data_IF_423483299644
#
_entry.id   IF_423483299644
#
_cell.length_a   1.000
_cell.length_b   1.000
_cell.length_c   1.000
_cell.angle_alpha   90.00
_cell.angle_beta   90.00
_cell.angle_gamma   90.00
#
_symmetry.space_group_name_H-M   'P 1'
#
loop_
_entity.id
_entity.type
_entity.pdbx_description
1 polymer ?
#
# COMPACT_ATOMS: atom_id res chain seq x y z
N UNK A 1 1.00 9.46 5.53
CA UNK A 1 0.98 10.48 4.03
C UNK A 1 1.32 9.26 3.22
N UNK A 2 0.90 9.47 1.96
CA UNK A 2 1.62 8.27 0.95
C UNK A 2 2.11 8.87 -0.42
N UNK A 3 2.68 8.32 -1.37
CA UNK A 3 3.56 8.89 -2.12
C UNK A 3 2.19 8.17 -3.78
N UNK A 4 2.40 9.05 -4.58
CA UNK A 4 1.50 9.00 -5.39
C UNK A 4 2.25 8.21 -6.47
N UNK A 5 2.57 6.80 -6.90
CA UNK A 5 3.25 6.41 -8.03
C UNK A 5 2.76 6.51 -9.10
N UNK A 6 1.72 6.99 -9.73
CA UNK A 6 1.18 7.21 -11.17
C UNK A 6 1.68 8.52 -11.38
N UNK A 7 1.70 9.65 -10.63
CA UNK A 7 2.72 10.98 -10.67
C UNK A 7 4.30 10.98 -11.21
N UNK A 8 5.23 9.47 -10.51
CA UNK A 8 6.04 10.07 -10.69
C UNK A 8 6.60 9.48 -12.17
N UNK A 9 7.53 10.51 -12.80
CA UNK A 9 8.37 10.02 -14.00
C UNK A 9 10.08 9.00 -13.75
N UNK A 10 9.94 9.38 -12.51
CA UNK A 10 11.38 8.41 -12.08
C UNK A 10 11.65 8.20 -10.92
N UNK A 11 11.97 6.79 -10.21
CA UNK A 11 12.13 7.00 -8.97
C UNK A 11 13.34 7.59 -8.13
N UNK A 12 14.07 8.46 -8.59
CA UNK A 12 14.84 9.48 -8.33
C UNK A 12 14.03 10.52 -7.53
N UNK A 13 13.05 10.81 -8.44
CA UNK A 13 12.19 11.88 -7.83
C UNK A 13 11.43 11.50 -5.99
N UNK A 14 11.63 10.08 -5.64
CA UNK A 14 11.38 9.53 -4.56
C UNK A 14 12.88 10.10 -3.21
N UNK A 15 13.78 10.37 -3.46
CA UNK A 15 14.69 11.26 -2.56
C UNK A 15 14.22 12.34 -2.38
N UNK A 16 13.70 13.76 -2.76
CA UNK A 16 13.27 14.80 -2.38
C UNK A 16 11.37 14.96 -1.82
N UNK A 17 10.81 13.70 -2.35
CA UNK A 17 9.72 13.23 -1.71
C UNK A 17 9.74 13.03 -0.05
N UNK A 18 9.85 12.19 -0.43
CA UNK A 18 10.01 11.12 1.10
C UNK A 18 10.86 11.98 1.88
N UNK A 19 11.73 13.09 1.42
CA UNK A 19 12.68 13.89 2.72
C UNK A 19 11.40 15.08 3.13
N UNK A 20 10.38 15.86 2.23
CA UNK A 20 9.33 16.08 2.53
C UNK A 20 8.43 15.53 3.15
N UNK A 21 8.35 14.53 3.04
CA UNK A 21 7.28 13.97 3.71
C UNK A 21 7.85 13.53 5.57
N UNK A 22 8.80 12.88 5.40
CA UNK A 22 9.60 12.47 6.78
C UNK A 22 9.76 13.91 7.41
N UNK A 23 9.69 14.99 6.93
CA UNK A 23 10.02 16.37 7.74
C UNK A 23 8.52 16.63 8.13
N UNK A 24 7.53 16.81 7.27
CA UNK A 24 6.63 17.08 7.80
C UNK A 24 5.88 16.40 8.57
N UNK A 25 5.72 15.18 8.60
CA UNK A 25 5.28 14.05 9.26
C UNK A 25 6.22 13.98 10.82
N UNK A 26 7.66 14.44 11.00
CA UNK A 26 8.22 14.17 12.15
C UNK A 26 8.01 15.56 12.48
N UNK A 27 7.46 16.75 12.00
CA UNK A 27 7.66 17.80 12.65
C UNK A 27 6.12 18.20 13.15
N UNK A 28 4.97 17.40 12.82
CA UNK A 28 3.61 17.16 13.34
C UNK A 28 3.51 16.26 14.62
N UNK A 29 4.49 15.37 14.78
CA UNK A 29 4.18 14.89 16.60
C UNK A 29 5.03 15.60 17.24
N UNK A 30 5.79 16.78 17.16
CA UNK A 30 6.10 17.93 18.47
C UNK A 30 4.51 18.73 18.16
N UNK A 31 3.71 19.22 17.11
CA UNK A 31 2.84 19.84 16.86
C UNK A 31 1.31 19.68 17.48
N UNK A 32 1.19 17.92 17.66
CA UNK A 32 -0.16 17.90 17.67
C UNK A 32 -0.04 18.00 18.88
N UNK A 33 -1.48 17.48 19.82
CA UNK A 33 -1.72 17.28 21.16
C UNK A 33 -2.23 15.77 20.92
N UNK A 34 -1.59 15.26 22.31
CA UNK A 34 -1.73 13.94 22.85
C UNK A 34 -2.50 14.02 24.18
N UNK A 35 -3.86 13.26 23.80
CA UNK A 35 -4.90 13.40 25.03
C UNK A 35 -4.76 12.23 26.16
N UNK A 36 -3.51 11.35 25.89
CA UNK A 36 -3.36 10.59 27.01
C UNK A 36 -1.83 10.49 26.70
N UNK A 37 -1.21 10.44 28.28
CA UNK A 37 0.09 10.42 28.44
C UNK A 37 0.95 9.23 27.58
N UNK A 38 0.56 8.18 27.87
CA UNK A 38 0.88 7.10 27.26
C UNK A 38 1.49 6.92 25.84
N UNK A 39 0.38 7.92 24.86
CA UNK A 39 0.67 7.73 23.70
C UNK A 39 1.48 9.26 23.35
N UNK A 40 1.37 10.13 24.37
CA UNK A 40 2.94 11.28 24.14
C UNK A 40 4.21 10.29 24.06
N UNK A 41 4.30 9.32 25.38
CA UNK A 41 5.69 9.12 25.63
C UNK A 41 5.97 7.69 24.29
N UNK A 42 5.12 7.16 24.20
CA UNK A 42 5.02 6.53 22.79
C UNK A 42 5.57 6.77 21.82
N UNK A 43 4.54 7.46 21.31
CA UNK A 43 5.32 8.73 19.89
C UNK A 43 6.26 9.86 20.31
N UNK A 44 6.69 10.49 21.12
CA UNK A 44 8.04 10.93 21.30
C UNK A 44 9.05 10.05 21.42
N UNK A 45 9.11 9.20 22.21
CA UNK A 45 9.88 7.93 22.20
C UNK A 45 10.76 7.16 20.96
N UNK A 46 9.48 7.31 19.97
CA UNK A 46 10.03 6.15 18.72
C UNK A 46 9.64 6.83 17.72
N UNK A 47 9.21 8.05 17.74
CA UNK A 47 8.55 9.15 16.41
C UNK A 47 8.33 7.81 15.22
N UNK A 48 7.79 7.21 15.64
CA UNK A 48 7.28 6.32 14.29
C UNK A 48 6.29 6.65 13.08
N UNK A 49 6.66 6.61 11.94
CA UNK A 49 5.90 7.53 10.57
C UNK A 49 5.37 5.67 9.95
N UNK A 50 4.54 5.90 9.40
CA UNK A 50 3.81 5.41 8.15
C UNK A 50 3.20 5.85 6.85
N UNK A 51 4.73 5.92 5.87
CA UNK A 51 4.17 6.30 4.67
C UNK A 51 4.08 4.74 3.91
N UNK A 52 2.99 5.35 2.94
CA UNK A 52 2.52 4.28 2.16
C UNK A 52 2.28 4.72 0.63
N UNK A 53 1.56 3.95 -0.17
CA UNK A 53 1.73 4.26 -1.91
C UNK A 53 0.06 4.63 -1.62
N UNK A 54 0.21 5.20 -3.07
CA UNK A 54 -1.51 5.30 -3.89
C UNK A 54 -1.05 5.17 -5.11
N UNK A 55 -2.22 4.81 -6.25
CA UNK A 55 -1.98 4.71 -7.25
C UNK A 55 -1.16 3.56 -8.18
N UNK A 56 -1.11 2.43 -7.53
CA UNK A 56 -0.14 1.23 -7.78
C UNK A 56 -0.95 0.54 -8.72
N UNK A 57 -2.01 0.45 -9.35
CA UNK A 57 -2.83 -0.42 -10.15
C UNK A 57 -2.24 0.16 -11.52
N UNK A 58 -2.36 2.05 -11.46
CA UNK A 58 -2.51 2.72 -12.76
C UNK A 58 -0.99 2.83 -13.07
N UNK A 59 0.29 2.88 -11.87
CA UNK A 59 1.19 2.76 -12.31
C UNK A 59 2.02 1.64 -12.63
N UNK A 60 1.35 0.24 -12.55
CA UNK A 60 1.36 -1.43 -13.30
C UNK A 60 0.88 -1.03 -14.52
N UNK A 61 0.24 -0.65 -14.84
CA UNK A 61 -0.57 -0.28 -16.43
C UNK A 61 0.30 0.52 -16.86
N UNK A 62 0.80 1.86 -16.87
CA UNK A 62 1.53 2.57 -17.34
C UNK A 62 2.83 1.99 -17.15
N UNK A 63 3.15 0.98 -16.97
CA UNK A 63 4.63 0.69 -17.07
C UNK A 63 4.10 -1.16 -17.58
N UNK A 64 2.99 -1.30 -18.24
CA UNK A 64 2.39 -2.80 -18.88
C UNK A 64 3.09 -3.37 -17.85
N UNK A 65 2.76 -3.77 -16.87
CA UNK A 65 3.04 -4.79 -15.89
C UNK A 65 1.10 -5.08 -15.12
N UNK A 66 1.52 -6.29 -14.54
CA UNK A 66 -0.04 -6.67 -14.03
C UNK A 66 0.03 -7.39 -12.88
N UNK A 67 -0.95 -7.52 -12.40
CA UNK A 67 -0.69 -8.08 -10.77
C UNK A 67 -0.59 -9.55 -10.87
N UNK A 68 -1.43 -10.27 -11.55
CA UNK A 68 -1.47 -11.54 -11.85
C UNK A 68 -0.23 -12.82 -12.09
N UNK A 69 0.57 -11.83 -13.00
CA UNK A 69 1.62 -12.76 -13.92
C UNK A 69 3.02 -12.92 -13.82
N UNK A 70 3.54 -12.23 -12.65
CA UNK A 70 4.32 -11.80 -12.33
C UNK A 70 5.69 -10.68 -12.99
N UNK A 71 4.82 -9.80 -14.03
CA UNK A 71 5.43 -8.99 -14.69
C UNK A 71 5.55 -7.88 -13.90
N UNK A 72 4.87 -7.51 -12.84
CA UNK A 72 4.93 -6.70 -11.81
C UNK A 72 6.45 -6.62 -10.80
N UNK A 73 6.83 -7.97 -10.67
CA UNK A 73 7.66 -8.36 -9.72
C UNK A 73 9.10 -7.27 -9.66
N UNK A 74 9.70 -7.21 -10.43
CA UNK A 74 10.97 -6.26 -10.62
C UNK A 74 10.66 -5.43 -10.25
N UNK A 75 9.61 -4.71 -11.21
CA UNK A 75 8.79 -3.19 -11.33
C UNK A 75 8.90 -2.66 -9.84
N UNK A 76 8.29 -3.87 -8.98
CA UNK A 76 7.97 -3.38 -7.50
C UNK A 76 8.53 -3.60 -6.49
N UNK A 77 9.89 -4.26 -6.86
CA UNK A 77 11.17 -4.68 -6.03
C UNK A 77 12.25 -3.29 -6.16
N UNK A 78 12.18 -3.08 -7.38
CA UNK A 78 12.74 -1.56 -7.33
C UNK A 78 11.85 -0.16 -6.99
N UNK A 79 10.67 -0.05 -6.97
CA UNK A 79 10.03 0.87 -6.69
C UNK A 79 9.90 1.02 -5.06
N UNK A 80 10.21 -0.46 -4.51
CA UNK A 80 9.57 -0.35 -2.85
C UNK A 80 11.00 -0.37 -2.61
N UNK A 81 12.52 -0.83 -3.05
CA UNK A 81 13.73 -0.80 -2.68
C UNK A 81 14.17 1.26 -2.64
N UNK A 82 13.41 2.00 -3.74
CA UNK A 82 13.69 2.95 -3.83
C UNK A 82 12.82 3.93 -2.69
N UNK A 83 12.10 3.63 -2.63
CA UNK A 83 10.68 3.99 -1.74
C UNK A 83 11.42 4.18 -0.31
N UNK A 84 12.10 2.74 0.40
CA UNK A 84 12.46 2.66 1.99
C UNK A 84 13.62 3.03 1.93
N UNK A 85 14.80 3.12 0.78
CA UNK A 85 16.04 3.57 0.97
C UNK A 85 16.02 5.40 0.99
N UNK A 86 15.41 5.85 0.37
CA UNK A 86 14.96 7.48 0.14
C UNK A 86 14.15 8.03 2.00
N UNK A 87 13.32 6.96 1.75
CA UNK A 87 12.63 7.25 3.35
C UNK A 87 13.47 7.28 4.58
N UNK A 88 14.66 5.72 4.57
CA UNK A 88 15.92 6.41 5.73
C UNK A 88 16.49 6.96 5.73
N UNK A 89 17.12 7.35 4.37
CA UNK A 89 17.96 8.32 4.12
C UNK A 89 17.18 9.74 4.86
N UNK A 90 16.14 9.95 4.35
CA UNK A 90 15.53 11.49 4.71
C UNK A 90 15.38 11.25 6.39
N UNK A 91 15.17 10.73 6.85
CA UNK A 91 15.20 10.16 8.40
C UNK A 91 16.49 10.28 9.19
N UNK A 92 17.79 9.88 8.47
CA UNK A 92 18.99 9.86 8.65
C UNK A 92 19.93 10.95 8.84
N UNK A 93 19.42 11.84 7.88
CA UNK A 93 19.43 12.94 7.42
C UNK A 93 18.68 14.28 8.24
N UNK A 94 17.56 13.68 8.84
CA UNK A 94 17.10 14.60 10.17
C UNK A 94 17.62 14.22 11.51
N UNK A 95 18.15 12.94 11.58
CA UNK A 95 18.58 12.66 12.97
C UNK A 95 20.41 13.43 13.33
N UNK A 96 21.08 13.75 12.00
CA UNK A 96 22.03 14.43 11.41
C UNK A 96 21.71 15.93 12.11
N UNK A 97 20.46 16.67 12.35
CA UNK A 97 20.29 17.69 12.34
C UNK A 97 19.44 18.14 13.58
N UNK A 98 18.62 16.89 14.41
CA UNK A 98 18.07 16.98 15.52
C UNK A 98 18.50 16.16 16.18
N UNK A 99 19.07 15.25 16.04
CA UNK A 99 19.25 14.15 17.00
C UNK A 99 18.18 12.60 16.40
N UNK A 100 18.64 11.43 16.31
CA UNK A 100 17.86 10.37 16.43
C UNK A 100 17.00 10.58 17.50
N UNK A 101 15.59 9.59 17.29
CA UNK A 101 14.73 9.23 18.39
C UNK A 101 14.72 8.72 19.91
N UNK A 102 14.65 8.71 20.78
CA UNK A 102 15.08 8.59 22.26
C UNK A 102 15.68 6.98 21.85
N UNK A 103 14.70 6.20 21.88
CA UNK A 103 14.41 4.70 22.00
C UNK A 103 15.19 3.98 20.91
N UNK A 104 15.68 4.79 19.73
CA UNK A 104 16.21 4.61 18.48
C UNK A 104 17.63 2.94 18.98
N UNK A 105 17.92 2.79 19.75
CA UNK A 105 19.56 1.73 20.52
C UNK A 105 18.24 0.69 20.69
N UNK A 106 17.01 0.63 20.44
CA UNK A 106 15.96 -0.65 20.57
C UNK A 106 15.83 -1.26 19.70
N UNK A 107 16.29 -0.22 17.96
CA UNK A 107 16.07 -0.73 16.59
C UNK A 107 16.71 -1.78 15.77
N UNK A 108 16.52 -2.84 15.01
CA UNK A 108 17.65 -3.53 14.59
C UNK A 108 18.12 -2.66 13.78
N UNK A 109 17.87 -1.30 13.41
CA UNK A 109 18.49 -0.62 12.46
C UNK A 109 19.63 -0.02 13.44
N UNK A 110 19.47 -0.02 14.63
CA UNK A 110 20.86 0.68 15.43
C UNK A 110 21.45 -0.45 15.72
N UNK A 111 21.37 -2.14 15.49
CA UNK A 111 22.38 -3.00 15.23
C UNK A 111 23.00 -3.11 14.12
N UNK A 112 22.71 -2.30 12.98
CA UNK A 112 23.36 -2.35 11.95
C UNK A 112 22.31 -3.71 10.82
N UNK A 113 21.29 -3.49 11.05
CA UNK A 113 20.23 -4.80 10.68
C UNK A 113 19.40 -3.86 9.70
N UNK A 114 19.52 -3.93 8.29
CA UNK A 114 18.53 -3.20 7.58
C UNK A 114 17.46 -4.25 6.95
N UNK A 115 16.59 -3.78 6.26
CA UNK A 115 14.96 -5.03 5.92
C UNK A 115 15.38 -5.95 4.71
N UNK A 116 16.30 -5.67 3.49
CA UNK A 116 17.38 -6.42 3.04
C UNK A 116 18.01 -7.17 3.18
N UNK A 117 18.36 -7.38 5.03
CA UNK A 117 19.43 -8.36 5.52
C UNK A 117 17.67 -9.78 6.46
N UNK A 118 16.70 -9.12 6.59
CA UNK A 118 15.66 -9.80 7.24
C UNK A 118 14.81 -10.11 6.43
N UNK A 119 14.29 -9.96 5.07
CA UNK A 119 13.39 -10.54 4.53
C UNK A 119 13.13 -11.72 4.44
N UNK A 120 11.85 -12.39 4.00
CA UNK A 120 11.83 -14.13 3.65
C UNK A 120 12.40 -14.15 2.24
N UNK A 121 13.39 -15.18 2.07
CA UNK A 121 14.16 -15.47 1.08
C UNK A 121 13.41 -16.48 0.08
N UNK A 122 12.28 -16.88 0.33
CA UNK A 122 11.68 -17.36 -0.63
C UNK A 122 10.98 -16.59 -1.59
N UNK A 123 11.15 -15.19 -1.39
CA UNK A 123 10.91 -13.81 -2.23
C UNK A 123 11.79 -13.74 -3.23
N UNK A 124 13.14 -14.54 -3.07
CA UNK A 124 14.10 -14.98 -3.98
C UNK A 124 13.67 -15.79 -5.49
N UNK A 125 12.87 -16.46 -4.74
CA UNK A 125 12.13 -17.77 -6.03
C UNK A 125 11.15 -17.13 -7.22
N UNK A 126 11.23 -15.83 -7.11
CA UNK A 126 10.14 -15.10 -8.08
C UNK A 126 10.36 -13.69 -8.12
N UNK A 127 11.72 -13.41 -7.52
CA UNK A 127 12.07 -11.65 -7.47
C UNK A 127 13.94 -11.53 -7.41
N UNK A 128 14.51 -12.26 -8.22
CA UNK A 128 15.59 -12.76 -7.76
C UNK A 128 16.46 -11.15 -7.53
N UNK A 129 16.16 -9.90 -7.94
CA UNK A 129 16.09 -8.10 -8.30
C UNK A 129 17.84 -8.18 -7.59
N UNK A 130 18.79 -7.70 -8.29
CA UNK A 130 19.80 -6.90 -7.44
C UNK A 130 19.65 -5.63 -6.46
N UNK A 131 19.85 -4.91 -5.78
CA UNK A 131 19.63 -4.05 -5.27
C UNK A 131 19.98 -2.54 -5.94
N UNK A 132 19.62 -1.79 -6.52
CA UNK A 132 20.14 -0.68 -6.98
C UNK A 132 20.77 0.38 -6.17
N UNK A 133 20.71 0.40 -4.98
CA UNK A 133 20.78 1.76 -4.37
C UNK A 133 22.02 1.15 -3.22
N UNK A 134 22.90 2.07 -2.95
CA UNK A 134 23.97 1.70 -1.82
C UNK A 134 24.00 1.69 -0.27
N UNK A 135 23.59 0.33 -0.38
CA UNK A 135 22.30 -0.11 1.44
C UNK A 135 23.94 -0.08 2.03
N UNK A 136 25.08 -0.36 1.77
CA UNK A 136 26.03 -0.46 2.47
C UNK A 136 26.77 1.07 3.24
N UNK A 137 26.48 1.85 2.33
CA UNK A 137 27.00 3.16 2.93
C UNK A 137 25.87 3.47 3.55
N UNK A 138 24.49 3.62 3.26
CA UNK A 138 23.37 4.10 4.05
C UNK A 138 23.55 3.47 5.22
N UNK A 139 23.99 1.87 5.92
CA UNK A 139 23.67 1.13 6.97
C UNK A 139 25.26 1.77 7.85
N UNK A 140 25.75 2.35 7.64
CA UNK A 140 27.21 2.67 8.11
C UNK A 140 26.90 4.44 8.54
N UNK A 141 25.66 5.32 7.65
CA UNK A 141 25.24 6.15 8.37
C UNK A 141 24.45 6.42 9.48
N UNK A 142 23.60 5.09 9.14
CA UNK A 142 22.37 4.72 9.91
C UNK A 142 23.02 4.24 11.18
N UNK A 143 23.52 3.30 11.61
CA UNK A 143 24.92 3.05 12.71
C UNK A 143 25.43 4.11 13.70
N UNK A 144 26.05 5.20 12.47
CA UNK A 144 26.83 5.86 13.52
C UNK A 144 26.01 7.33 13.70
N UNK A 145 25.00 7.96 13.23
CA UNK A 145 24.29 9.02 13.21
C UNK A 145 22.52 8.77 14.06
N UNK A 146 21.91 7.46 13.80
CA UNK A 146 20.62 7.01 13.57
C UNK A 146 19.81 7.31 12.63
N UNK A 147 18.59 6.98 13.14
CA UNK A 147 17.37 7.23 12.64
C UNK A 147 16.74 8.41 13.05
N UNK A 148 15.70 9.53 13.18
CA UNK A 148 15.16 10.32 13.43
C UNK A 148 13.58 9.58 13.94
N UNK A 149 13.11 8.47 13.20
CA UNK A 149 11.93 7.47 13.48
C UNK A 149 12.11 6.55 13.57
N UNK A 150 11.87 5.67 14.64
CA UNK A 150 11.96 4.25 14.45
C UNK A 150 11.33 3.58 13.74
N UNK A 151 10.47 3.90 12.47
CA UNK A 151 9.77 3.36 11.11
C UNK A 151 9.28 4.42 10.40
N UNK A 152 9.13 3.88 8.94
CA UNK A 152 9.21 4.62 8.19
C UNK A 152 8.06 4.38 7.18
N UNK A 153 7.81 3.42 6.68
CA UNK A 153 6.59 3.00 6.25
C UNK A 153 5.93 1.57 6.42
N UNK A 154 4.66 1.80 5.64
CA UNK A 154 3.34 1.10 6.25
C UNK A 154 2.26 1.24 5.00
N UNK A 155 1.78 0.65 4.64
CA UNK A 155 1.13 0.08 3.35
C UNK A 155 -0.58 0.42 3.50
N UNK A 156 -1.17 1.41 3.82
CA UNK A 156 -2.70 1.73 4.42
C UNK A 156 -3.31 1.81 3.35
N UNK A 157 -4.89 1.10 3.61
CA UNK A 157 -6.11 1.31 2.49
C UNK A 157 -6.03 3.12 2.81
N UNK A 158 -5.92 3.54 0.97
CA UNK A 158 -6.63 4.81 1.06
C UNK A 158 -7.31 4.86 0.41
N UNK A 159 -8.65 4.77 0.84
CA UNK A 159 -10.10 5.06 0.68
C UNK A 159 -10.42 6.97 0.00
N UNK A 160 -10.28 7.47 1.10
CA UNK A 160 -10.61 8.84 0.70
C UNK A 160 -9.76 9.52 0.32
N UNK A 161 -8.42 9.71 0.39
CA UNK A 161 -7.37 10.61 -0.05
C UNK A 161 -6.85 10.37 -1.20
N UNK A 162 -7.30 8.79 -1.44
CA UNK A 162 -7.15 8.67 -3.28
C UNK A 162 -8.21 9.28 -3.94
N UNK A 163 -9.04 10.23 -3.66
CA UNK A 163 -10.71 9.85 -4.31
C UNK A 163 -9.92 11.30 -4.93
N UNK A 164 -9.29 11.80 -4.18
CA UNK A 164 -8.21 13.62 -3.61
C UNK A 164 -7.18 14.22 -5.06
N UNK A 165 -7.15 13.12 -5.14
CA UNK A 165 -6.09 12.96 -6.41
C UNK A 165 -6.15 11.83 -7.29
N UNK A 166 -7.42 11.49 -7.76
CA UNK A 166 -8.45 10.75 -8.65
C UNK A 166 -7.35 9.99 -9.02
N UNK A 167 -6.61 8.91 -8.10
CA UNK A 167 -5.93 7.67 -7.94
C UNK A 167 -6.43 6.58 -7.47
N UNK A 168 -6.33 5.28 -8.06
CA UNK A 168 -6.47 3.97 -7.51
C UNK A 168 -6.21 3.73 -5.89
N UNK A 169 -7.17 3.04 -5.43
CA UNK A 169 -6.57 3.01 -3.99
C UNK A 169 -5.63 2.38 -3.30
N UNK A 170 -4.43 2.73 -2.87
CA UNK A 170 -3.16 2.03 -2.19
C UNK A 170 -3.10 1.57 -3.21
N UNK A 171 -2.57 -0.53 -2.92
CA UNK A 171 -2.17 -0.98 -4.01
C UNK A 171 -3.21 -1.72 -4.39
N UNK A 172 -4.21 -1.34 -4.46
CA UNK A 172 -5.76 -2.24 -4.38
C UNK A 172 -5.64 -2.28 -6.15
N UNK A 173 -5.68 -3.71 -7.12
CA UNK A 173 -6.56 -3.16 -8.49
C UNK A 173 -7.93 -2.69 -8.20
N UNK A 174 -8.39 -1.96 -9.15
CA UNK A 174 -9.88 -1.65 -9.26
C UNK A 174 -10.93 -2.40 -9.52
N UNK A 175 -12.06 -2.01 -8.72
CA UNK A 175 -12.97 -3.55 -9.08
C UNK A 175 -13.83 -2.89 -10.32
N UNK A 176 -13.77 -1.70 -10.79
CA UNK A 176 -14.50 -1.42 -12.56
C UNK A 176 -13.47 -0.31 -12.67
N UNK A 177 -13.69 0.26 -14.06
CA UNK A 177 -13.19 1.42 -14.61
C UNK A 177 -14.05 2.54 -14.05
N UNK A 178 -14.91 2.53 -13.73
CA UNK A 178 -15.98 3.46 -12.76
C UNK A 178 -15.86 2.95 -11.43
N UNK A 179 -15.45 3.80 -10.16
CA UNK A 179 -15.66 3.27 -9.12
C UNK A 179 -16.87 4.36 -8.53
N UNK A 180 -18.24 3.65 -8.12
CA UNK A 180 -19.14 4.60 -7.38
C UNK A 180 -19.36 4.77 -6.28
N UNK A 181 -19.37 5.95 -5.58
CA UNK A 181 -18.96 5.93 -3.83
C UNK A 181 -20.16 6.62 -3.49
N UNK A 182 -20.44 6.26 -2.38
CA UNK A 182 -21.90 7.07 -1.55
C UNK A 182 -21.53 7.89 -0.63
N UNK A 183 -21.54 9.77 -1.00
CA UNK A 183 -20.90 10.70 0.05
C UNK A 183 -22.64 11.46 0.39
N UNK A 184 -21.73 12.20 1.59
CA UNK A 184 -22.48 13.07 2.54
C UNK A 184 -23.32 13.91 1.25
N UNK A 185 -23.09 14.13 -0.06
CA UNK A 185 -23.34 15.18 -0.95
C UNK A 185 -23.62 14.32 -2.29
N UNK A 186 -24.05 12.96 -2.10
CA UNK A 186 -24.67 12.39 -3.18
C UNK A 186 -23.40 11.40 -3.77
N UNK A 187 -24.55 10.90 -4.66
CA UNK A 187 -23.17 9.58 -5.71
C UNK A 187 -22.10 10.41 -6.26
N UNK A 188 -20.93 9.72 -5.85
CA UNK A 188 -19.87 10.45 -6.53
C UNK A 188 -19.18 9.10 -7.41
N UNK A 189 -19.03 9.12 -9.25
CA UNK A 189 -18.34 8.30 -9.55
C UNK A 189 -16.92 9.32 -9.92
N UNK A 190 -16.02 7.80 -9.89
CA UNK A 190 -14.44 8.14 -10.47
C UNK A 190 -14.28 7.10 -11.33
N UNK A 191 -13.52 7.78 -12.54
CA UNK A 191 -12.85 7.22 -13.23
C UNK A 191 -11.64 6.80 -13.00
N UNK A 192 -10.86 5.50 -13.61
CA UNK A 192 -9.59 5.17 -13.40
C UNK A 192 -8.71 6.19 -14.10
N UNK A 193 -7.57 6.69 -14.02
CA UNK A 193 -6.42 7.36 -14.35
C UNK A 193 -6.30 6.76 -15.73
N UNK A 194 -5.96 8.08 -16.93
CA UNK A 194 -5.69 8.02 -18.30
C UNK A 194 -6.64 6.35 -18.92
N UNK A 195 -7.71 6.75 -18.42
CA UNK A 195 -8.68 4.92 -18.79
C UNK A 195 -8.76 5.17 -20.54
N UNK A 196 -8.94 6.12 -21.31
CA UNK A 196 -8.91 6.24 -22.37
C UNK A 196 -7.79 5.56 -23.06
N UNK A 197 -6.57 5.62 -22.86
CA UNK A 197 -5.51 4.96 -23.32
C UNK A 197 -4.91 4.20 -22.78
N UNK A 198 -5.41 3.62 -21.03
CA UNK A 198 -4.96 2.18 -20.48
C UNK A 198 -5.88 1.40 -20.64
N UNK A 199 -7.00 1.16 -20.39
CA UNK A 199 -8.19 0.24 -20.52
C UNK A 199 -7.78 -0.73 -20.65
N UNK A 200 -6.88 -1.33 -21.52
CA UNK A 200 -6.23 -2.37 -21.71
C UNK A 200 -4.97 -3.08 -21.51
N UNK A 201 -4.31 -2.48 -20.29
CA UNK A 201 -3.55 -2.14 -19.68
C UNK A 201 -3.85 -2.88 -17.86
N UNK A 202 -5.11 -1.66 -17.86
CA UNK A 202 -5.78 -2.37 -16.45
C UNK A 202 -6.03 -3.97 -15.88
N UNK A 203 -5.60 -4.34 -15.33
CA UNK A 203 -6.28 -5.15 -14.72
C UNK A 203 -6.98 -5.01 -13.37
N UNK A 204 -8.23 -5.23 -13.60
CA UNK A 204 -9.47 -5.46 -13.01
C UNK A 204 -9.16 -6.31 -11.56
N UNK A 205 -10.05 -5.99 -10.55
CA UNK A 205 -9.96 -7.22 -9.58
C UNK A 205 -10.36 -8.70 -10.22
N UNK A 206 -11.24 -8.34 -10.43
CA UNK A 206 -12.51 -9.35 -10.36
C UNK A 206 -11.80 -9.95 -12.19
N UNK A 207 -10.89 -9.69 -12.74
CA UNK A 207 -10.21 -9.90 -13.95
C UNK A 207 -8.83 -10.96 -13.60
N UNK A 208 -8.59 -11.15 -12.36
CA UNK A 208 -7.48 -11.90 -11.83
C UNK A 208 -7.88 -13.20 -10.94
N UNK A 209 -7.46 -14.34 -11.48
CA UNK A 209 -7.94 -15.73 -11.84
C UNK A 209 -7.55 -16.04 -10.20
N UNK A 210 -6.64 -15.56 -9.23
CA UNK A 210 -6.13 -15.82 -7.73
C UNK A 210 -4.92 -15.12 -7.69
N UNK A 211 -4.94 -15.25 -6.58
CA UNK A 211 -4.17 -14.71 -5.70
C UNK A 211 -2.68 -15.08 -5.74
N UNK A 212 -2.22 -15.44 -6.29
CA UNK A 212 -0.68 -16.06 -6.50
C UNK A 212 0.15 -14.57 -6.70
N UNK A 213 0.16 -13.61 -7.97
CA UNK A 213 0.59 -12.74 -8.59
C UNK A 213 0.41 -11.35 -7.63
N UNK A 214 -0.48 -11.34 -6.98
CA UNK A 214 -1.21 -10.27 -5.75
C UNK A 214 0.01 -10.61 -4.68
N UNK A 215 -0.37 -11.73 -4.62
CA UNK A 215 0.47 -12.02 -2.75
C UNK A 215 2.22 -12.09 -3.05
N UNK A 216 2.32 -12.18 -4.22
CA UNK A 216 4.23 -12.29 -4.79
C UNK A 216 4.51 -10.65 -4.69
N UNK A 217 3.58 -9.55 -5.17
CA UNK A 217 4.11 -8.56 -5.34
C UNK A 217 3.63 -8.18 -3.62
N UNK A 218 2.94 -8.36 -2.81
CA UNK A 218 3.04 -7.75 -1.68
C UNK A 218 3.66 -8.38 -1.14
N UNK A 219 4.45 -9.51 -1.12
CA UNK A 219 5.70 -10.41 -0.31
C UNK A 219 6.74 -9.18 -1.07
N UNK A 220 6.83 -8.99 -1.61
CA UNK A 220 8.02 -7.77 -2.84
C UNK A 220 7.93 -6.84 -2.21
N UNK A 221 6.59 -6.11 -1.53
CA UNK A 221 7.02 -4.90 -0.68
C UNK A 221 7.20 -4.98 0.64
N UNK A 222 6.90 -5.82 1.13
CA UNK A 222 6.93 -6.31 2.41
C UNK A 222 8.51 -6.61 2.71
N UNK A 223 9.27 -7.24 1.53
CA UNK A 223 10.58 -6.95 1.80
C UNK A 223 11.21 -5.74 2.02
N UNK A 224 10.70 -4.54 1.84
CA UNK A 224 11.42 -3.12 2.36
C UNK A 224 10.33 -2.37 3.40
N UNK A 225 9.22 -2.80 3.61
CA UNK A 225 8.32 -1.80 4.87
C UNK A 225 8.67 -2.47 5.96
N UNK A 226 8.73 -1.39 6.28
CA UNK A 226 9.06 -0.93 7.89
C UNK A 226 8.09 -1.92 8.91
N UNK A 227 6.98 -1.16 8.59
CA UNK A 227 5.63 -2.31 9.19
C UNK A 227 4.67 -3.25 8.49
N UNK A 228 3.39 -3.25 8.37
CA UNK A 228 2.85 -3.94 7.56
C UNK A 228 2.16 -3.49 6.55
N UNK A 229 1.35 -4.42 5.56
CA UNK A 229 0.75 -4.14 4.48
C UNK A 229 -0.96 -4.40 4.96
N UNK A 230 -1.61 -3.67 4.74
CA UNK A 230 -3.45 -4.21 4.04
C UNK A 230 -3.63 -5.18 3.24
N UNK A 231 -3.10 -6.55 3.50
CA UNK A 231 -3.14 -7.24 2.13
C UNK A 231 -4.34 -7.79 1.72
N UNK A 232 -5.12 -7.52 0.45
CA UNK A 232 -6.03 -8.35 1.12
C UNK A 232 -6.17 -9.84 0.32
N UNK A 233 -7.13 -10.56 -0.11
CA UNK A 233 -7.31 -11.94 -0.54
C UNK A 233 -8.90 -11.85 -1.14
N UNK A 234 -9.13 -12.18 -2.37
CA UNK A 234 -10.21 -12.03 -3.67
C UNK A 234 -10.78 -13.83 -4.22
N UNK A 235 -11.96 -13.66 -4.08
CA UNK A 235 -12.50 -15.17 -4.47
C UNK A 235 -13.80 -14.51 -5.38
N UNK A 236 -13.85 -14.89 -6.52
CA UNK A 236 -14.90 -14.91 -7.07
C UNK A 236 -15.38 -16.57 -7.06
N UNK A 237 -16.83 -16.50 -6.53
CA UNK A 237 -17.53 -18.19 -6.61
C UNK A 237 -17.63 -18.57 -7.96
N UNK A 238 -18.24 -17.47 -8.61
CA UNK A 238 -18.47 -18.20 -10.11
C UNK A 238 -17.34 -19.08 -11.00
N UNK A 239 -15.84 -18.50 -10.52
CA UNK A 239 -15.02 -19.78 -10.75
C UNK A 239 -14.99 -21.16 -10.66
N UNK A 240 -15.80 -21.32 -9.59
CA UNK A 240 -15.84 -23.07 -8.77
C UNK A 240 -16.69 -23.54 -9.09
N UNK A 241 -16.92 -24.75 -8.83
CA UNK A 241 -17.50 -25.72 -8.78
C UNK A 241 -18.97 -25.69 -8.11
N UNK A 242 -20.10 -25.48 -8.46
CA UNK A 242 -20.88 -25.86 -7.45
C UNK A 242 -21.01 -23.58 -7.15
N UNK A 243 -21.05 -22.55 -7.37
CA UNK A 243 -20.39 -21.63 -7.08
C UNK A 243 -20.43 -21.21 -5.63
N UNK A 244 -19.09 -22.18 -4.77
CA UNK A 244 -18.51 -22.48 -3.57
C UNK A 244 -16.90 -22.05 -3.81
N UNK A 245 -16.25 -21.37 -3.26
CA UNK A 245 -15.17 -21.73 -2.90
C UNK A 245 -14.53 -22.65 -2.62
N UNK A 246 -13.73 -23.23 -2.41
CA UNK A 246 -12.99 -24.39 -2.14
C UNK A 246 -12.23 -24.12 -0.82
N UNK A 247 -12.36 -24.43 0.70
CA UNK A 247 -11.71 -24.25 2.01
C UNK A 247 -10.27 -24.35 1.86
N UNK A 248 -9.76 -25.52 0.71
CA UNK A 248 -8.07 -25.93 0.39
C UNK A 248 -7.82 -24.72 -0.26
N UNK A 249 -8.51 -23.94 -0.91
CA UNK A 249 -7.17 -22.81 -1.67
C UNK A 249 -7.29 -21.81 -0.40
N UNK A 250 -8.21 -21.30 0.56
CA UNK A 250 -8.09 -20.43 1.50
C UNK A 250 -7.00 -21.07 2.17
N UNK A 251 -6.68 -22.05 2.56
CA UNK A 251 -5.70 -22.63 3.27
C UNK A 251 -4.50 -22.32 2.39
N UNK A 252 -4.32 -23.28 1.27
CA UNK A 252 -3.45 -22.73 0.29
C UNK A 252 -2.79 -21.20 0.27
N UNK A 253 -3.17 -20.64 0.34
CA UNK A 253 -3.54 -19.01 0.06
C UNK A 253 -3.17 -18.24 1.20
N UNK A 254 -3.35 -18.72 2.26
CA UNK A 254 -2.55 -18.24 3.76
C UNK A 254 -1.41 -19.06 3.82
N UNK A 255 -0.97 -20.47 3.27
CA UNK A 255 0.13 -20.37 3.77
C UNK A 255 1.16 -20.24 2.92
N UNK A 256 0.53 -19.55 1.78
CA UNK A 256 1.68 -18.97 1.00
C UNK A 256 1.62 -17.68 1.26
N UNK A 257 1.08 -16.73 1.97
CA UNK A 257 0.96 -15.64 2.39
C UNK A 257 2.30 -15.82 3.48
N UNK A 258 2.61 -16.65 4.10
CA UNK A 258 2.83 -17.27 5.19
C UNK A 258 4.37 -17.58 4.72
N UNK A 259 4.55 -18.49 3.89
CA UNK A 259 5.35 -18.63 2.87
C UNK A 259 6.80 -17.79 2.01
N UNK A 260 5.55 -16.56 2.16
CA UNK A 260 6.30 -15.34 1.22
C UNK A 260 6.29 -14.18 2.56
N UNK A 261 6.25 -14.13 3.92
CA UNK A 261 6.52 -13.23 4.79
C UNK A 261 5.92 -12.29 4.44
N UNK A 262 4.66 -12.37 3.91
CA UNK A 262 3.58 -11.27 4.12
C UNK A 262 2.94 -11.36 5.95
N UNK A 263 3.15 -10.11 6.80
CA UNK A 263 2.75 -10.15 8.01
C UNK A 263 1.42 -10.21 8.25
N UNK A 264 0.62 -9.62 7.29
CA UNK A 264 -0.70 -9.35 7.90
C UNK A 264 -1.71 -9.63 6.18
N UNK A 265 -2.73 -10.31 6.89
CA UNK A 265 -4.04 -10.41 5.58
C UNK A 265 -5.51 -9.24 6.59
N UNK A 266 -5.67 -8.35 5.68
CA UNK A 266 -7.23 -7.28 6.04
C UNK A 266 -8.49 -8.01 5.97
N UNK A 267 -8.94 -7.75 4.15
CA UNK A 267 -9.87 -8.20 3.57
C UNK A 267 -9.73 -9.45 3.25
N UNK A 268 -11.23 -10.43 3.32
CA UNK A 268 -11.02 -11.59 2.62
C UNK A 268 -12.27 -11.10 2.05
N UNK A 269 -12.31 -10.69 0.46
CA UNK A 269 -13.62 -10.35 -0.31
C UNK A 269 -13.80 -11.11 -1.62
N UNK A 270 -15.08 -11.17 -0.96
CA UNK A 270 -16.31 -12.29 -1.83
C UNK A 270 -17.11 -11.47 -3.05
N UNK A 271 -16.95 -12.26 -4.30
CA UNK A 271 -17.50 -11.62 -5.34
C UNK A 271 -18.97 -11.77 -5.31
N UNK A 272 -20.00 -10.84 -5.26
CA UNK A 272 -21.48 -11.54 -4.46
C UNK A 272 -22.30 -11.24 -5.86
N UNK A 273 -21.88 -11.21 -6.99
CA UNK A 273 -22.55 -11.69 -8.42
C UNK A 273 -23.41 -10.36 -8.66
N UNK A 274 -23.54 -9.17 -7.87
CA UNK A 274 -23.91 -8.09 -8.21
C UNK A 274 -22.93 -7.17 -9.01
N UNK A 275 -23.33 -7.15 -10.34
CA UNK A 275 -22.49 -6.06 -11.21
C UNK A 275 -22.34 -4.35 -9.80
N UNK A 276 -21.86 -3.46 -9.74
CA UNK A 276 -22.03 -2.24 -9.63
C UNK A 276 -23.14 -1.40 -10.52
N UNK A 277 -24.00 -2.33 -10.74
CA UNK A 277 -25.31 -1.94 -11.33
C UNK A 277 -26.46 -1.97 -10.63
N UNK A 278 -26.39 -1.62 -9.14
CA UNK A 278 -27.58 -1.52 -7.96
C UNK A 278 -28.89 -0.29 -8.79
N UNK A 279 -29.38 -0.73 -9.54
CA UNK A 279 -30.78 -0.62 -9.15
C UNK A 279 -31.02 0.79 -8.90
N UNK A 280 -30.82 1.48 -10.74
CA UNK A 280 -31.86 2.90 -10.93
C UNK A 280 -33.00 1.86 -10.33
N UNK A 281 -34.08 2.22 -9.30
CA UNK A 281 -35.19 2.13 -8.67
C UNK A 281 -36.24 3.05 -9.85
N UNK A 282 -36.60 3.00 -11.36
CA UNK A 282 -37.52 3.19 -11.64
C UNK A 282 -39.15 3.50 -11.08
N UNK A 283 -39.11 3.31 -9.80
CA UNK A 283 -40.14 3.66 -8.46
C UNK A 283 -39.99 4.90 -8.00
N UNK A 284 -39.20 5.52 -8.50
CA UNK A 284 -39.33 7.21 -7.72
C UNK A 284 -40.70 7.82 -8.64
N UNK A 285 -41.40 7.28 -9.56
CA UNK A 285 -43.01 7.70 -9.77
C UNK A 285 -43.76 6.99 -9.50
N UNK A 286 -43.66 6.53 -7.69
CA UNK A 286 -44.82 6.00 -7.51
C UNK A 286 -45.04 6.56 -6.24
N UNK A 287 -45.11 7.99 -6.15
CA UNK A 287 -45.75 9.13 -4.79
C UNK A 287 -46.49 10.00 -5.86
N UNK A 288 -47.74 9.23 -6.55
CA UNK A 288 -48.92 10.21 -6.99
C UNK A 288 -49.83 9.16 -5.58
N UNK A 289 -49.55 9.79 -4.13
CA UNK A 289 -50.96 10.09 -3.38
C UNK A 289 -50.19 10.65 -2.34
N UNK A 290 -50.47 11.36 -1.09
CA UNK A 290 -49.75 11.89 -0.10
C UNK A 290 -49.86 10.92 1.30
N UNK A 291 -49.28 11.08 2.37
CA UNK A 291 -49.34 10.62 3.35
C UNK A 291 -47.83 9.67 3.16
N UNK A 292 -47.02 9.90 3.69
CA UNK A 292 -46.86 9.99 5.36
C UNK A 292 -45.98 10.77 5.98
N UNK A 293 -45.91 11.39 7.13
CA UNK A 293 -44.77 12.23 8.16
C UNK A 293 -44.81 11.03 9.13
N UNK A 294 -43.55 10.87 9.98
CA UNK A 294 -42.48 11.29 10.24
C UNK A 294 -41.28 10.85 10.23
#
# INVERSE_FOLDING_TARGET
SAVNLGALDSLDELEDITEIIVRALDSLLDYQDYPIKAAELASMNRRTLGIGVTNLAYYLAKNGAKYSDGSGNKLIHKTFEALQYYSLKASNKLANEFGACPLFNETQYAQGKMPIDTYKKDIDTFSPTDLALDWDKLRKDIVATGLRNSTLTALMPCESSSQISNSTNGIEPPRGFVSIKQSKDGILKQIVPEYEALKNQYELLWDIKDNEGYLQLCAIMQKFVDQSISTNTHYDPTQFKGNKVPMKLFLMDLLSAYKYGIKTLYYHTTRDGGGEETVVNEDDNACADGVCKL
#
